data_IF_200353634562
#
_entry.id   IF_200353634562
#
_cell.length_a   1.000
_cell.length_b   1.000
_cell.length_c   1.000
_cell.angle_alpha   90.00
_cell.angle_beta   90.00
_cell.angle_gamma   90.00
#
_symmetry.space_group_name_H-M   'P 1'
#
loop_
_entity.id
_entity.type
_entity.pdbx_description
1 polymer ?
#
# COMPACT_ATOMS: atom_id res chain seq x y z
N UNK A 1 -12.50 -37.51 -22.96
CA UNK A 1 -13.34 -37.02 -21.56
C UNK A 1 -12.43 -37.21 -20.63
N UNK A 2 -11.98 -36.23 -19.56
CA UNK A 2 -12.42 -35.00 -19.37
C UNK A 2 -11.23 -34.18 -19.28
N UNK A 3 -10.93 -32.72 -19.82
CA UNK A 3 -10.37 -31.52 -19.55
C UNK A 3 -10.62 -31.22 -18.17
N UNK A 4 -9.43 -31.07 -16.96
CA UNK A 4 -10.19 -30.27 -16.08
C UNK A 4 -9.14 -30.04 -15.23
N UNK A 5 -8.44 -28.73 -15.41
CA UNK A 5 -8.44 -27.97 -14.65
C UNK A 5 -7.47 -26.66 -15.13
N UNK A 6 -8.21 -25.38 -15.47
CA UNK A 6 -7.50 -24.17 -15.58
C UNK A 6 -6.87 -23.89 -14.96
N UNK A 7 -5.48 -24.06 -14.62
CA UNK A 7 -4.97 -23.10 -13.29
C UNK A 7 -4.50 -21.86 -14.28
N UNK A 8 -4.81 -20.79 -13.85
CA UNK A 8 -4.78 -19.60 -14.42
C UNK A 8 -3.07 -19.29 -13.89
N UNK A 9 -2.82 -19.19 -14.77
CA UNK A 9 -1.07 -18.55 -15.30
C UNK A 9 -0.89 -17.31 -14.66
N UNK A 10 -0.96 -17.10 -13.62
CA UNK A 10 -0.37 -16.55 -12.58
C UNK A 10 0.94 -15.84 -11.97
N UNK A 11 1.35 -15.02 -12.82
CA UNK A 11 2.92 -14.50 -12.40
C UNK A 11 2.85 -13.44 -12.06
N UNK A 12 4.11 -13.21 -11.26
CA UNK A 12 4.42 -11.73 -10.35
C UNK A 12 5.19 -10.76 -11.62
N UNK A 13 4.35 -9.71 -12.29
CA UNK A 13 4.92 -8.82 -12.83
C UNK A 13 6.90 -8.69 -12.56
N UNK A 14 7.05 -8.79 -11.52
CA UNK A 14 8.53 -8.61 -11.61
C UNK A 14 9.55 -10.25 -11.00
N UNK A 15 10.55 -10.23 -11.47
CA UNK A 15 10.98 -11.96 -11.05
C UNK A 15 11.37 -11.77 -9.74
N UNK A 16 11.83 -10.80 -9.36
CA UNK A 16 12.25 -10.31 -7.82
C UNK A 16 12.17 -8.90 -7.56
N UNK A 17 11.93 -8.30 -6.53
CA UNK A 17 11.54 -7.27 -5.95
C UNK A 17 10.28 -6.67 -6.65
N UNK A 18 9.12 -6.23 -6.12
CA UNK A 18 8.30 -4.97 -6.85
C UNK A 18 7.82 -3.92 -5.82
N UNK A 19 8.46 -2.74 -5.99
CA UNK A 19 8.10 -1.34 -5.98
C UNK A 19 7.06 -0.69 -6.31
N UNK A 20 5.88 -0.44 -6.07
CA UNK A 20 4.55 0.68 -6.43
C UNK A 20 5.67 1.82 -6.49
N UNK A 21 5.53 2.38 -7.77
CA UNK A 21 6.33 4.01 -7.69
C UNK A 21 4.79 5.18 -7.98
N UNK A 22 4.09 4.10 -8.31
CA UNK A 22 3.05 5.00 -9.16
C UNK A 22 1.33 4.17 -9.04
N UNK A 23 0.64 4.37 -9.02
CA UNK A 23 -0.94 4.44 -9.14
C UNK A 23 -1.98 4.90 -9.31
N UNK A 24 -2.64 4.30 -10.29
CA UNK A 24 -3.92 5.15 -10.92
C UNK A 24 -5.13 4.35 -10.70
N UNK A 25 -6.11 5.24 -10.63
CA UNK A 25 -7.75 4.34 -10.47
C UNK A 25 -8.19 5.11 -11.57
N UNK A 26 -9.67 4.58 -11.90
CA UNK A 26 -10.50 5.29 -13.17
C UNK A 26 -10.63 6.14 -12.37
N UNK A 27 -11.20 7.64 -13.06
CA UNK A 27 -11.38 8.95 -12.20
C UNK A 27 -10.34 9.69 -11.33
N UNK A 28 -9.61 9.41 -10.73
CA UNK A 28 -7.76 9.73 -10.56
C UNK A 28 -7.39 10.74 -10.70
N UNK A 29 -7.39 11.99 -10.13
CA UNK A 29 -6.30 13.34 -10.99
C UNK A 29 -4.83 12.15 -10.70
N UNK A 30 -4.36 13.29 -11.98
CA UNK A 30 -2.77 12.90 -12.21
C UNK A 30 -1.96 12.99 -10.32
N UNK A 31 -1.40 11.98 -10.31
CA UNK A 31 -0.21 12.03 -9.25
C UNK A 31 0.21 13.09 -9.50
N UNK A 32 0.26 14.04 -8.51
CA UNK A 32 1.57 15.52 -8.49
C UNK A 32 2.91 14.98 -7.15
N UNK A 33 3.56 14.71 -7.99
CA UNK A 33 5.05 14.66 -6.72
C UNK A 33 5.42 16.24 -6.02
N UNK A 34 5.92 16.38 -4.94
CA UNK A 34 5.64 17.91 -4.32
C UNK A 34 7.20 18.55 -5.09
N UNK A 35 7.10 19.38 -5.02
CA UNK A 35 8.71 20.62 -5.69
C UNK A 35 9.89 19.78 -5.14
N UNK A 36 10.52 19.44 -6.28
CA UNK A 36 11.91 18.88 -6.13
C UNK A 36 12.15 17.39 -5.63
N UNK A 37 10.93 16.81 -5.29
CA UNK A 37 10.66 15.32 -5.22
C UNK A 37 10.72 14.23 -6.17
N UNK A 38 11.60 13.43 -6.47
CA UNK A 38 11.67 12.39 -7.36
C UNK A 38 11.78 10.97 -7.25
N UNK A 39 11.54 10.25 -7.86
CA UNK A 39 12.22 9.06 -7.85
C UNK A 39 13.34 8.69 -8.31
N UNK A 40 14.44 8.15 -7.74
CA UNK A 40 15.55 7.71 -8.44
C UNK A 40 15.43 6.53 -8.85
N UNK A 41 15.74 5.97 -10.35
CA UNK A 41 15.42 5.19 -11.03
C UNK A 41 17.06 5.26 -12.23
N UNK A 42 17.50 4.26 -12.33
CA UNK A 42 18.33 3.34 -13.38
C UNK A 42 20.00 4.14 -12.54
N UNK A 43 21.05 3.80 -13.34
CA UNK A 43 22.44 3.76 -12.55
C UNK A 43 22.75 3.68 -11.66
N UNK A 44 22.79 3.56 -10.11
CA UNK A 44 23.01 3.39 -8.65
C UNK A 44 21.92 2.97 -7.83
N UNK A 45 20.50 3.28 -8.70
CA UNK A 45 19.12 3.07 -8.07
C UNK A 45 19.42 1.74 -7.85
N UNK A 46 18.42 0.92 -6.95
CA UNK A 46 17.68 -0.38 -6.75
C UNK A 46 16.59 0.02 -7.50
N UNK A 47 16.36 1.22 -8.42
CA UNK A 47 14.68 0.32 -9.46
C UNK A 47 15.44 0.81 -11.10
N UNK A 48 15.62 -0.24 -11.57
CA UNK A 48 16.13 -0.24 -12.65
C UNK A 48 15.31 -0.53 -13.72
N UNK A 49 14.41 -1.29 -13.62
CA UNK A 49 13.07 -1.45 -14.44
C UNK A 49 11.72 -0.72 -14.14
N UNK A 50 11.06 0.04 -15.13
CA UNK A 50 9.87 -0.22 -14.59
C UNK A 50 8.89 -0.76 -15.72
N UNK A 51 8.19 -1.58 -14.72
CA UNK A 51 7.01 -2.25 -15.17
C UNK A 51 5.78 -1.31 -15.52
N UNK A 52 4.78 -1.53 -16.06
CA UNK A 52 3.16 -0.82 -16.28
C UNK A 52 2.52 -2.21 -16.48
N UNK A 53 1.33 -2.24 -15.14
CA UNK A 53 0.42 -2.85 -15.02
C UNK A 53 -1.08 -2.37 -15.45
N UNK A 54 -1.86 -3.38 -16.66
CA UNK A 54 -2.82 -2.05 -16.60
C UNK A 54 -4.09 -3.32 -16.74
N UNK A 55 -4.84 -2.79 -15.65
CA UNK A 55 -6.30 -3.74 -15.39
C UNK A 55 -7.39 -3.39 -16.52
N UNK A 56 -7.97 -4.07 -17.37
CA UNK A 56 -9.08 -3.53 -18.03
C UNK A 56 -10.37 -4.50 -17.38
N UNK A 57 -11.62 -3.33 -17.02
CA UNK A 57 -12.45 -3.93 -16.18
C UNK A 57 -13.52 -4.10 -17.24
N UNK A 58 -13.73 -3.73 -18.61
CA UNK A 58 -14.54 -4.16 -19.40
C UNK A 58 -14.05 -4.42 -20.55
N UNK A 59 -14.19 -5.52 -21.37
CA UNK A 59 -12.85 -5.71 -22.54
C UNK A 59 -14.03 -6.11 -23.69
N UNK A 60 -15.56 -5.58 -23.56
CA UNK A 60 -16.41 -5.60 -25.03
C UNK A 60 -15.93 -4.91 -25.91
N UNK A 61 -15.00 -3.40 -25.57
CA UNK A 61 -14.60 -3.02 -26.42
C UNK A 61 -13.18 -4.02 -27.27
N UNK A 62 -12.77 -4.97 -27.36
CA UNK A 62 -12.04 -6.07 -27.55
C UNK A 62 -12.04 -7.14 -28.43
N UNK A 63 -13.50 -7.11 -28.40
CA UNK A 63 -14.00 -8.29 -28.97
C UNK A 63 -14.25 -8.57 -30.74
N UNK A 64 -14.19 -7.29 -31.12
CA UNK A 64 -13.80 -6.94 -32.64
C UNK A 64 -12.29 -6.91 -33.42
N UNK A 65 -10.93 -7.25 -32.22
CA UNK A 65 -9.99 -6.82 -32.49
C UNK A 65 -9.07 -6.24 -32.48
N UNK A 66 -9.82 -5.18 -31.61
CA UNK A 66 -8.94 -4.11 -31.53
C UNK A 66 -7.93 -3.80 -30.52
N UNK A 67 -6.77 -2.89 -30.47
CA UNK A 67 -6.07 -3.00 -29.95
C UNK A 67 -5.97 -1.76 -29.01
N UNK A 68 -5.34 -1.42 -27.44
CA UNK A 68 -5.03 -0.50 -26.66
C UNK A 68 -3.86 -0.08 -26.56
N UNK A 69 -3.61 1.00 -26.62
CA UNK A 69 -2.31 1.87 -26.22
C UNK A 69 -1.84 2.62 -24.97
N UNK A 70 -3.33 2.51 -24.08
CA UNK A 70 -2.96 2.73 -22.60
C UNK A 70 -1.35 2.63 -21.82
N UNK A 71 -1.29 3.49 -21.16
CA UNK A 71 0.32 3.84 -20.65
C UNK A 71 0.20 5.06 -20.12
N UNK A 72 1.05 5.48 -19.27
CA UNK A 72 1.87 6.34 -18.50
C UNK A 72 2.87 7.66 -19.14
N UNK A 73 2.64 8.53 -19.13
CA UNK A 73 3.93 9.60 -19.19
C UNK A 73 4.76 9.91 -18.23
N UNK A 74 6.28 9.61 -18.08
CA UNK A 74 7.16 9.53 -17.26
C UNK A 74 7.80 10.96 -17.46
N UNK A 75 7.94 12.07 -16.99
CA UNK A 75 8.73 13.36 -16.90
C UNK A 75 9.79 12.95 -16.20
N UNK A 76 10.84 13.10 -16.73
CA UNK A 76 12.68 12.87 -15.86
C UNK A 76 13.11 14.15 -15.94
N UNK A 77 14.40 14.03 -15.34
CA UNK A 77 15.44 15.16 -15.20
C UNK A 77 16.32 14.14 -14.94
N UNK A 78 17.54 14.13 -15.67
CA UNK A 78 19.20 13.84 -15.41
C UNK A 78 19.93 14.74 -14.07
N UNK A 79 18.93 16.05 -14.03
CA UNK A 79 19.87 16.65 -12.69
C UNK A 79 19.55 16.13 -11.35
N UNK A 80 20.67 15.98 -10.29
CA UNK A 80 20.63 15.59 -9.46
C UNK A 80 19.52 16.37 -8.00
N UNK A 81 18.42 15.32 -7.92
CA UNK A 81 17.43 16.09 -6.99
C UNK A 81 17.90 15.44 -5.75
N UNK A 82 17.77 17.03 -4.42
CA UNK A 82 18.10 16.41 -2.79
C UNK A 82 17.01 16.17 -2.36
N UNK A 83 15.70 15.85 -3.33
CA UNK A 83 14.45 15.16 -2.09
C UNK A 83 14.18 13.87 -2.59
N UNK A 84 14.86 13.02 -2.49
CA UNK A 84 14.07 11.56 -2.88
C UNK A 84 13.33 10.75 -2.85
N UNK A 85 12.29 10.63 -3.34
CA UNK A 85 11.08 10.02 -3.61
C UNK A 85 10.80 8.15 -2.66
N UNK A 86 10.53 7.56 -1.44
CA UNK A 86 10.04 6.47 -1.95
C UNK A 86 8.54 6.27 -1.46
N UNK A 87 8.89 4.40 -1.02
CA UNK A 87 7.56 4.16 -0.43
C UNK A 87 7.69 3.11 0.38
N UNK A 88 6.61 3.71 1.45
CA UNK A 88 6.68 2.20 2.41
C UNK A 88 5.20 1.38 2.49
N UNK A 89 5.22 0.16 1.87
CA UNK A 89 3.98 -0.81 2.06
C UNK A 89 4.06 -1.81 3.67
N UNK A 90 2.99 -0.84 4.33
CA UNK A 90 2.43 -1.77 5.75
C UNK A 90 1.61 -2.60 5.16
N UNK A 91 1.62 -3.61 5.36
CA UNK A 91 1.05 -4.91 4.97
C UNK A 91 0.58 -5.93 6.16
N UNK A 92 -0.30 -6.78 6.26
CA UNK A 92 -0.46 -7.72 7.60
C UNK A 92 -1.09 -9.51 6.57
N UNK A 93 -0.70 -10.11 7.27
CA UNK A 93 -1.03 -11.63 7.21
C UNK A 93 -2.30 -12.18 7.91
N UNK A 94 -2.29 -13.29 7.89
CA UNK A 94 -3.55 -13.75 8.97
C UNK A 94 -5.10 -14.17 7.84
N UNK A 95 -6.05 -14.52 8.91
CA UNK A 95 -7.66 -14.85 8.44
C UNK A 95 -8.29 -14.25 8.65
N UNK A 96 -9.54 -14.18 8.01
CA UNK A 96 -10.65 -13.29 8.35
C UNK A 96 -11.89 -14.55 8.43
N UNK A 97 -12.55 -14.76 9.91
CA UNK A 97 -13.45 -16.44 9.97
C UNK A 97 -14.49 -15.80 8.95
N UNK A 98 -15.84 -16.74 8.56
CA UNK A 98 -17.23 -16.45 8.32
C UNK A 98 -17.58 -15.44 9.42
N UNK A 99 -18.53 -14.43 8.81
CA UNK A 99 -19.78 -13.66 9.43
C UNK A 99 -18.95 -12.81 10.80
N UNK A 100 -17.65 -12.58 10.33
CA UNK A 100 -17.04 -11.85 11.47
C UNK A 100 -16.51 -10.65 10.62
N UNK A 101 -16.83 -9.42 11.91
CA UNK A 101 -15.80 -8.35 11.38
C UNK A 101 -14.06 -8.01 11.96
N UNK A 102 -13.02 -8.05 11.51
CA UNK A 102 -11.68 -7.95 12.27
C UNK A 102 -10.97 -7.10 11.88
N UNK A 103 -10.47 -6.62 12.95
CA UNK A 103 -9.24 -5.76 12.22
C UNK A 103 -7.69 -6.71 12.34
N UNK A 104 -7.66 -6.42 11.02
CA UNK A 104 -6.20 -6.85 10.81
C UNK A 104 -5.17 -5.56 10.67
N UNK A 105 -4.01 -5.86 11.74
CA UNK A 105 -2.93 -4.96 11.75
C UNK A 105 -1.96 -5.22 11.27
N UNK A 106 -0.96 -4.16 11.41
CA UNK A 106 0.87 -4.11 11.63
C UNK A 106 1.39 -2.80 11.99
N UNK A 107 2.23 -3.28 12.61
CA UNK A 107 3.27 -1.87 12.80
C UNK A 107 4.75 -2.34 12.75
N UNK A 108 5.65 -1.87 12.46
CA UNK A 108 6.80 -1.62 12.24
C UNK A 108 7.84 -0.31 13.14
N UNK A 109 8.65 -0.65 13.74
CA UNK A 109 9.48 0.61 14.36
C UNK A 109 10.24 0.79 12.81
N UNK A 110 10.65 2.35 13.18
CA UNK A 110 11.73 3.01 12.13
C UNK A 110 13.30 2.57 13.06
N UNK A 111 14.09 2.00 12.08
CA UNK A 111 15.00 1.70 12.69
C UNK A 111 15.86 1.64 12.14
N UNK A 112 15.92 2.43 11.11
CA UNK A 112 17.02 3.45 10.07
C UNK A 112 17.15 4.73 10.60
N UNK A 113 18.27 5.07 11.13
CA UNK A 113 18.17 6.72 11.16
C UNK A 113 18.37 7.82 10.17
N UNK A 114 17.00 7.75 9.67
CA UNK A 114 16.21 8.86 8.50
C UNK A 114 15.17 9.69 9.21
N UNK A 115 14.92 10.21 8.53
CA UNK A 115 13.73 11.53 8.79
C UNK A 115 13.18 11.25 7.52
N UNK A 116 12.18 10.77 7.60
CA UNK A 116 11.25 10.85 6.29
C UNK A 116 9.86 11.46 6.70
N UNK A 117 9.59 11.98 5.46
CA UNK A 117 8.36 13.41 5.05
C UNK A 117 7.42 12.51 4.16
N UNK A 118 6.28 12.23 5.55
CA UNK A 118 5.18 11.45 4.14
C UNK A 118 4.89 12.33 3.07
N UNK A 119 4.35 12.05 2.31
CA UNK A 119 3.67 13.55 1.43
C UNK A 119 2.02 12.78 0.93
N UNK A 120 2.20 11.12 0.53
CA UNK A 120 0.87 11.00 0.26
C UNK A 120 0.43 9.38 0.80
N UNK A 121 -0.69 8.80 0.13
CA UNK A 121 -0.76 7.45 0.68
C UNK A 121 -2.30 6.48 0.20
N UNK A 122 -1.90 5.51 -0.22
CA UNK A 122 -2.88 4.87 -1.07
C UNK A 122 -3.20 3.56 -0.03
N UNK A 123 -4.58 2.93 0.21
CA UNK A 123 -5.32 2.23 0.22
C UNK A 123 -5.32 0.89 -0.22
N UNK A 124 -5.49 -0.50 0.08
CA UNK A 124 -5.99 -1.46 -0.73
C UNK A 124 -6.67 -2.85 -0.76
N UNK A 125 -7.48 -2.94 -0.15
CA UNK A 125 -8.20 -4.36 -0.10
C UNK A 125 -8.69 -4.85 -1.47
N UNK A 126 -9.52 -6.23 -1.03
CA UNK A 126 -10.01 -6.50 -1.96
C UNK A 126 -11.69 -6.25 -1.34
N UNK A 127 -12.74 -7.12 -1.53
CA UNK A 127 -14.22 -7.04 -1.45
C UNK A 127 -14.61 -6.49 -0.45
N UNK A 128 -13.87 -6.95 0.65
CA UNK A 128 -13.93 -7.10 2.46
C UNK A 128 -13.73 -5.93 2.99
N UNK A 129 -12.87 -5.24 2.63
CA UNK A 129 -11.87 -4.10 3.07
C UNK A 129 -13.20 -2.83 3.38
N UNK A 130 -13.40 -2.42 4.81
CA UNK A 130 -14.33 -1.44 4.90
C UNK A 130 -13.14 0.11 5.13
N UNK A 131 -12.45 -0.30 6.25
CA UNK A 131 -11.83 0.58 6.16
C UNK A 131 -10.71 0.54 6.63
N UNK A 132 -9.72 0.89 5.76
CA UNK A 132 -7.46 1.42 5.93
C UNK A 132 -7.48 2.44 6.42
N UNK A 133 -6.50 2.34 7.59
CA UNK A 133 -5.86 3.71 8.59
C UNK A 133 -4.66 3.45 8.13
N UNK A 134 -3.82 4.37 8.74
CA UNK A 134 -2.72 4.04 8.97
C UNK A 134 -2.08 5.37 9.55
N UNK A 135 -1.23 5.39 11.06
CA UNK A 135 -0.91 6.23 11.70
C UNK A 135 0.96 6.08 11.81
N UNK A 136 1.56 7.54 12.15
CA UNK A 136 2.65 6.89 13.10
C UNK A 136 2.50 7.11 14.79
N UNK A 137 3.19 6.09 15.28
CA UNK A 137 2.73 6.28 16.80
C UNK A 137 4.50 6.78 17.53
N UNK A 138 4.45 7.90 18.20
CA UNK A 138 5.60 8.27 18.88
C UNK A 138 6.10 7.60 20.11
N UNK A 139 6.99 7.60 20.64
CA UNK A 139 7.74 6.78 21.47
C UNK A 139 7.19 7.28 22.33
N UNK A 140 6.41 8.31 23.33
CA UNK A 140 5.77 8.99 23.75
C UNK A 140 3.80 7.94 23.95
N UNK A 141 3.79 7.13 22.86
CA UNK A 141 2.76 6.61 22.65
C UNK A 141 1.38 7.52 22.22
N UNK A 142 2.04 8.36 21.43
CA UNK A 142 0.67 9.53 20.85
C UNK A 142 0.45 8.93 19.44
N UNK A 143 -0.23 8.63 19.16
CA UNK A 143 -0.92 8.73 17.65
C UNK A 143 -1.13 9.44 16.70
N UNK A 144 -0.80 9.18 15.15
CA UNK A 144 -1.03 10.85 14.25
C UNK A 144 -1.62 10.21 13.36
N UNK A 145 -2.37 10.23 13.06
CA UNK A 145 -3.23 9.62 11.37
C UNK A 145 -1.97 10.46 10.46
N UNK A 146 -1.79 9.80 9.41
CA UNK A 146 -1.09 9.91 8.40
C UNK A 146 -2.38 9.74 7.25
N UNK A 147 -3.73 8.94 7.25
CA UNK A 147 -4.22 8.72 6.81
C UNK A 147 -5.20 7.41 6.60
N UNK A 148 -6.68 8.01 6.36
CA UNK A 148 -7.21 6.81 6.76
C UNK A 148 -8.95 7.16 5.40
N UNK A 149 -9.30 6.01 4.77
CA UNK A 149 -10.48 5.86 3.63
C UNK A 149 -11.06 4.75 3.36
N UNK A 150 -12.15 5.06 2.29
CA UNK A 150 -12.75 3.65 2.20
C UNK A 150 -12.00 2.94 1.23
N UNK A 151 -11.36 1.71 1.44
CA UNK A 151 -10.31 0.84 0.94
C UNK A 151 -11.42 0.89 -1.32
N UNK A 152 -12.64 0.61 -1.02
CA UNK A 152 -12.94 0.90 -2.13
C UNK A 152 -13.60 1.67 -3.10
N UNK A 153 -13.77 3.25 -2.52
CA UNK A 153 -13.28 4.29 -3.33
C UNK A 153 -12.07 4.11 -4.47
N UNK A 154 -11.93 5.16 -5.34
CA UNK A 154 -11.03 5.14 -6.35
C UNK A 154 -9.47 4.99 -5.91
N UNK A 155 -8.38 3.60 -5.84
CA UNK A 155 -7.18 3.52 -5.14
C UNK A 155 -6.04 4.50 -5.69
N UNK A 156 -6.19 5.54 -5.72
CA UNK A 156 -4.84 6.19 -5.94
C UNK A 156 -4.39 6.58 -4.71
N UNK A 157 -2.99 7.31 -5.28
CA UNK A 157 -2.80 8.32 -3.83
C UNK A 157 -3.25 9.01 -3.32
N UNK A 158 -3.54 9.68 -2.18
CA UNK A 158 -4.07 10.71 -1.75
C UNK A 158 -2.82 11.68 -0.67
N UNK A 159 -3.22 12.75 -0.46
CA UNK A 159 -2.47 13.63 0.27
C UNK A 159 -2.45 13.23 1.88
N UNK A 160 -1.56 13.31 2.60
CA UNK A 160 -1.69 12.74 3.95
C UNK A 160 -2.49 13.95 4.71
N UNK A 161 -3.01 13.28 5.65
CA UNK A 161 -3.88 14.56 6.73
C UNK A 161 -2.90 14.61 7.50
N UNK A 162 -1.55 14.51 7.77
CA UNK A 162 -0.81 15.32 9.09
C UNK A 162 0.92 15.12 8.64
N UNK A 163 1.22 16.19 8.06
CA UNK A 163 2.22 16.20 7.59
C UNK A 163 3.22 16.21 8.59
N UNK A 164 3.97 14.76 9.35
CA UNK A 164 4.53 15.30 10.40
C UNK A 164 5.94 14.22 9.83
N UNK A 165 7.14 14.52 10.42
CA UNK A 165 8.23 13.44 10.17
C UNK A 165 8.70 12.54 10.78
N UNK A 166 8.93 11.67 10.35
CA UNK A 166 9.27 10.37 10.69
C UNK A 166 10.35 9.93 11.20
N UNK A 167 10.81 9.21 12.26
CA UNK A 167 11.79 9.28 12.36
C UNK A 167 12.53 8.13 13.23
N UNK A 168 13.82 7.79 13.41
CA UNK A 168 14.43 6.83 14.42
C UNK A 168 13.23 6.16 15.67
N UNK A 169 12.87 5.36 15.95
CA UNK A 169 12.59 4.67 16.92
C UNK A 169 11.19 5.03 16.78
N UNK A 170 10.32 5.91 15.95
CA UNK A 170 8.67 6.03 15.77
C UNK A 170 8.10 4.69 15.20
N UNK A 171 6.80 4.17 14.97
CA UNK A 171 6.49 2.64 14.70
C UNK A 171 5.47 3.57 13.76
N UNK A 172 5.46 3.27 12.31
CA UNK A 172 4.36 3.17 11.41
C UNK A 172 3.63 1.85 11.72
N UNK A 173 2.26 2.28 11.92
CA UNK A 173 1.14 1.20 12.15
C UNK A 173 0.28 1.17 10.67
N UNK A 174 -0.48 0.11 10.47
CA UNK A 174 -1.69 0.17 9.64
C UNK A 174 -2.68 -0.94 10.26
N UNK A 175 -3.98 -0.40 10.18
CA UNK A 175 -5.25 -1.25 10.21
C UNK A 175 -6.06 -1.48 8.97
N UNK A 176 -6.70 -2.61 9.00
CA UNK A 176 -7.73 -2.76 8.06
C UNK A 176 -8.71 -3.49 8.61
N UNK A 177 -9.72 -2.90 9.20
CA UNK A 177 -11.62 -3.05 9.21
C UNK A 177 -11.58 -4.04 8.10
N UNK A 178 -11.97 -5.55 8.43
CA UNK A 178 -12.68 -6.11 7.70
C UNK A 178 -14.03 -6.30 7.66
N UNK A 179 -14.50 -6.67 6.39
CA UNK A 179 -16.20 -7.31 7.60
C UNK A 179 -16.31 -8.46 6.33
N UNK A 180 -16.18 -9.81 6.54
CA UNK A 180 -16.35 -11.29 6.10
C UNK A 180 -17.77 -11.54 5.58
N UNK A 181 -18.18 -11.22 5.14
CA UNK A 181 -19.90 -11.06 4.95
C UNK A 181 -20.08 -12.85 4.07
N UNK A 182 -18.78 -13.53 3.56
CA UNK A 182 -19.35 -14.98 3.18
C UNK A 182 -19.27 -16.56 4.47
N UNK A 183 -19.79 -17.41 4.15
CA UNK A 183 -20.04 -18.69 4.87
C UNK A 183 -18.02 -19.55 4.78
N UNK A 184 -17.18 -18.93 3.98
CA UNK A 184 -16.31 -19.75 4.68
C UNK A 184 -15.06 -18.57 4.96
N UNK A 185 -13.71 -18.70 5.59
CA UNK A 185 -12.91 -18.01 5.92
C UNK A 185 -12.35 -17.49 4.83
N UNK A 186 -11.58 -16.15 5.06
CA UNK A 186 -10.94 -15.94 3.79
C UNK A 186 -9.79 -15.85 4.44
N UNK A 187 -8.57 -15.88 3.97
CA UNK A 187 -6.79 -15.62 3.98
C UNK A 187 -6.50 -14.53 2.67
N UNK A 188 -5.41 -14.09 3.54
CA UNK A 188 -4.41 -12.92 2.69
C UNK A 188 -3.95 -13.71 1.34
N UNK A 189 -3.92 -13.30 0.04
CA UNK A 189 -3.70 -13.66 -0.95
C UNK A 189 -4.14 -12.76 -2.14
N UNK A 190 -3.57 -12.80 -3.19
CA UNK A 190 -3.26 -11.96 -4.82
C UNK A 190 -5.08 -12.14 -5.35
N UNK A 191 -5.73 -13.03 -5.53
CA UNK A 191 -6.80 -13.17 -6.17
C UNK A 191 -8.07 -12.49 -5.64
N UNK A 192 -9.25 -12.89 -6.26
CA UNK A 192 -10.24 -11.69 -5.52
C UNK A 192 -11.41 -12.91 -4.73
N UNK A 193 -10.94 -13.94 -4.68
CA UNK A 193 -11.51 -15.04 -3.97
C UNK A 193 -10.66 -14.66 -2.41
N UNK A 194 -9.35 -14.06 -2.25
CA UNK A 194 -8.63 -14.03 -1.36
C UNK A 194 -9.13 -12.47 -0.72
N UNK A 195 -8.21 -12.25 -0.12
CA UNK A 195 -8.24 -10.79 0.52
C UNK A 195 -6.25 -9.82 0.95
N UNK A 196 -6.68 -8.49 0.31
CA UNK A 196 -5.34 -7.62 0.93
C UNK A 196 -5.05 -7.16 2.07
N UNK A 197 -4.72 -6.41 2.91
CA UNK A 197 -4.83 -5.30 3.93
C UNK A 197 -3.27 -4.32 3.65
N UNK A 198 -3.62 -3.47 2.72
CA UNK A 198 -2.17 -2.89 2.05
C UNK A 198 -3.07 -1.23 2.31
N UNK A 199 -1.74 -0.69 3.46
CA UNK A 199 -1.13 0.52 3.53
C UNK A 199 -0.07 1.07 2.94
N UNK A 200 -0.24 2.03 1.74
CA UNK A 200 0.91 2.61 0.56
C UNK A 200 1.43 4.00 1.69
N UNK A 201 2.68 4.01 2.26
CA UNK A 201 2.99 5.80 2.42
C UNK A 201 4.06 5.77 1.39
N UNK A 202 3.79 7.30 0.70
CA UNK A 202 4.61 7.84 -0.40
C UNK A 202 5.25 8.75 0.62
N UNK A 203 6.39 8.72 0.86
CA UNK A 203 7.75 9.82 1.53
C UNK A 203 8.52 10.54 0.68
N UNK A 204 9.42 11.42 1.31
CA UNK A 204 10.56 11.77 0.48
C UNK A 204 11.69 12.11 1.83
N UNK A 205 12.97 11.70 1.60
CA UNK A 205 14.29 12.23 2.34
C UNK A 205 15.01 13.04 1.97
N UNK A 206 15.29 13.82 3.04
CA UNK A 206 16.14 14.95 2.02
C UNK A 206 17.83 14.83 2.06
N UNK A 207 18.18 15.16 0.96
CA UNK A 207 19.90 15.19 1.17
C UNK A 207 20.58 13.25 1.33
N UNK A 208 19.79 12.42 1.60
CA UNK A 208 19.64 11.15 1.74
C UNK A 208 18.79 10.15 0.81
N UNK A 209 19.53 8.94 0.64
CA UNK A 209 18.98 7.25 0.19
C UNK A 209 17.37 7.04 0.76
N UNK A 210 15.98 6.99 -0.01
CA UNK A 210 15.08 6.32 0.55
C UNK A 210 15.50 4.93 1.55
N UNK A 211 14.14 4.69 2.22
CA UNK A 211 14.70 3.79 3.42
C UNK A 211 14.62 2.49 2.64
N UNK A 212 16.03 1.40 3.51
CA UNK A 212 16.13 0.52 2.63
C UNK A 212 15.20 -0.55 2.68
N UNK A 213 14.24 -0.18 3.87
CA UNK A 213 12.86 -1.23 4.49
C UNK A 213 11.84 -0.61 3.33
N UNK A 214 11.61 -1.24 2.44
CA UNK A 214 10.06 -1.23 1.46
C UNK A 214 9.04 -1.52 2.40
N UNK A 215 9.32 -2.70 3.05
CA UNK A 215 8.31 -4.05 3.22
C UNK A 215 8.21 -4.01 5.07
N UNK A 216 6.81 -3.56 5.69
CA UNK A 216 5.96 -3.66 7.01
C UNK A 216 5.07 -4.99 7.17
N UNK A 217 5.84 -5.87 6.88
CA UNK A 217 4.28 -6.97 7.51
C UNK A 217 4.55 -7.53 8.58
N UNK A 218 3.10 -7.47 9.32
CA UNK A 218 3.29 -8.74 10.63
C UNK A 218 2.30 -10.11 10.09
N UNK A 219 2.18 -11.17 11.18
CA UNK A 219 1.42 -11.77 10.71
C UNK A 219 -0.51 -12.13 11.07
N UNK A 220 -0.52 -10.59 11.03
CA UNK A 220 -2.15 -10.80 11.23
C UNK A 220 -3.07 -11.51 12.35
N UNK A 221 -4.34 -11.67 12.36
CA UNK A 221 -5.07 -12.49 13.26
C UNK A 221 -5.04 -14.25 13.06
N UNK A 222 -5.14 -14.59 13.66
CA UNK A 222 -5.47 -14.65 14.73
C UNK A 222 -3.87 -14.30 16.14
N UNK A 223 -2.93 -14.48 15.35
CA UNK A 223 -1.43 -14.38 15.77
C UNK A 223 -1.01 -12.86 16.36
N UNK A 224 -1.56 -11.75 15.76
CA UNK A 224 -0.61 -10.38 15.88
C UNK A 224 -1.87 -9.58 16.06
N UNK A 225 -1.88 -8.64 17.16
CA UNK A 225 -2.90 -7.45 17.21
C UNK A 225 -2.12 -6.38 17.89
N UNK A 226 -2.36 -5.06 17.72
CA UNK A 226 -1.71 -3.80 18.28
C UNK A 226 -1.83 -3.81 19.57
N UNK A 227 -2.67 -4.33 20.14
CA UNK A 227 -2.78 -4.29 21.60
C UNK A 227 -1.85 -5.17 22.51
N UNK A 228 -0.81 -6.03 21.75
CA UNK A 228 0.00 -6.44 22.10
C UNK A 228 1.46 -6.13 22.62
N UNK A 229 1.69 -5.02 21.72
CA UNK A 229 2.74 -4.19 21.62
C UNK A 229 2.63 -2.60 21.79
N UNK A 230 1.58 -2.17 21.50
CA UNK A 230 1.05 -0.93 21.35
C UNK A 230 -0.29 -0.86 22.62
N UNK A 231 0.23 1.05 23.11
CA UNK A 231 -0.80 1.70 24.10
C UNK A 231 -1.82 2.63 23.22
N UNK A 232 -2.77 3.37 23.65
CA UNK A 232 -3.57 4.13 23.63
C UNK A 232 -3.94 4.07 21.82
N UNK A 233 -4.01 2.82 21.84
CA UNK A 233 -4.54 2.20 20.55
C UNK A 233 -6.33 3.48 20.09
N UNK A 234 -6.14 4.24 19.18
CA UNK A 234 -7.42 4.54 18.62
C UNK A 234 -8.39 3.52 18.22
N UNK A 235 -8.61 2.71 18.92
CA UNK A 235 -9.43 1.59 18.06
C UNK A 235 -10.61 2.22 17.31
N UNK A 236 -11.21 3.27 18.07
CA UNK A 236 -12.74 3.84 17.39
C UNK A 236 -12.07 4.33 15.95
N UNK A 237 -11.33 5.55 16.51
CA UNK A 237 -11.28 6.33 14.90
C UNK A 237 -10.37 5.53 13.73
N UNK A 238 -9.67 4.73 14.41
CA UNK A 238 -8.98 3.60 13.27
C UNK A 238 -9.88 3.17 12.16
N UNK A 239 -11.12 2.54 13.28
CA UNK A 239 -12.19 1.38 12.22
C UNK A 239 -13.06 1.71 11.60
N UNK A 240 -13.51 2.97 11.71
CA UNK A 240 -14.46 3.64 11.31
C UNK A 240 -14.14 5.01 10.35
N UNK A 241 -15.05 5.07 9.55
CA UNK A 241 -14.96 6.09 8.68
C UNK A 241 -15.88 7.47 9.43
#
# INVERSE_FOLDING_TARGET
MMIGANKQDTASPCREGTQIIYAWGRDAPALDLPDEVGFKVGGDSPIQYIVLQVHYAHIDHFKDGRTDNSGVILHYTTHPLNKLAGVILLGTGGTIPPKKVVHMETSCPITENKVIYPFAYRTHTHSLGKVVSGYVVKPNNKWIELGKRDPLTPQMFYPVTNKVPITYGDILAARCTMENIRDRPTFIGSTNEDEMCNMYIMYYVENDSPLKRKYCFTQGPPLYYWNQQLRNIPDKEASIL
#
